data_IF_182019606415
#
_entry.id   IF_182019606415
#
_cell.length_a   1.000
_cell.length_b   1.000
_cell.length_c   1.000
_cell.angle_alpha   90.00
_cell.angle_beta   90.00
_cell.angle_gamma   90.00
#
_symmetry.space_group_name_H-M   'P 1'
#
loop_
_entity.id
_entity.type
_entity.pdbx_description
1 polymer ?
#
# COMPACT_ATOMS: atom_id res chain seq x y z
N UNK A 1 -24.40 -51.97 11.88
CA UNK A 1 -25.22 -51.98 10.12
C UNK A 1 -24.18 -51.43 9.34
N UNK A 2 -24.33 -52.42 7.91
CA UNK A 2 -23.16 -52.76 7.19
C UNK A 2 -23.71 -52.16 5.76
N UNK A 3 -23.13 -51.15 5.31
CA UNK A 3 -23.53 -50.87 3.52
C UNK A 3 -22.95 -50.35 2.92
N UNK A 4 -22.00 -50.88 2.00
CA UNK A 4 -20.96 -50.01 0.81
C UNK A 4 -21.51 -49.67 -0.26
N UNK A 5 -20.93 -48.48 -1.23
CA UNK A 5 -21.18 -48.40 -2.09
C UNK A 5 -19.76 -48.02 -3.16
N UNK A 6 -19.33 -48.67 -3.95
CA UNK A 6 -18.07 -48.50 -4.96
C UNK A 6 -18.49 -48.02 -6.27
N UNK A 7 -17.20 -46.74 -6.96
CA UNK A 7 -17.70 -46.50 -8.70
C UNK A 7 -16.54 -46.46 -9.17
N UNK A 8 -15.70 -46.81 -9.87
CA UNK A 8 -14.62 -46.06 -10.73
C UNK A 8 -15.07 -46.34 -12.06
N UNK A 9 -14.99 -44.91 -12.78
CA UNK A 9 -15.20 -44.43 -13.88
C UNK A 9 -13.68 -44.20 -14.77
N UNK A 10 -13.11 -45.32 -15.49
CA UNK A 10 -12.40 -44.84 -16.67
C UNK A 10 -12.54 -44.41 -18.12
N UNK A 11 -12.30 -43.52 -18.83
CA UNK A 11 -12.78 -43.21 -20.35
C UNK A 11 -11.58 -42.92 -20.96
N UNK A 12 -10.96 -43.30 -22.04
CA UNK A 12 -9.44 -43.54 -22.69
C UNK A 12 -10.05 -42.90 -24.00
N UNK A 13 -8.75 -42.10 -24.31
CA UNK A 13 -8.36 -42.14 -25.94
C UNK A 13 -8.83 -41.03 -26.69
N UNK A 14 -7.80 -40.66 -27.53
CA UNK A 14 -7.64 -39.93 -29.10
C UNK A 14 -8.64 -38.30 -29.35
N UNK A 15 -7.66 -37.37 -29.69
CA UNK A 15 -6.40 -37.78 -30.83
C UNK A 15 -6.31 -36.28 -31.30
N UNK A 16 -5.04 -35.81 -32.24
CA UNK A 16 -3.93 -35.20 -32.62
C UNK A 16 -4.17 -34.11 -33.84
N UNK A 17 -3.60 -33.32 -33.88
CA UNK A 17 -3.47 -32.24 -34.76
C UNK A 17 -4.42 -31.01 -34.74
N UNK A 18 -4.05 -30.00 -34.96
CA UNK A 18 -2.91 -29.12 -35.98
C UNK A 18 -2.13 -28.18 -35.26
N UNK A 19 -0.67 -27.72 -35.74
CA UNK A 19 -0.31 -26.43 -36.14
C UNK A 19 -0.60 -25.94 -37.25
N UNK A 20 -0.25 -24.55 -37.37
CA UNK A 20 1.19 -23.90 -37.42
C UNK A 20 1.24 -22.73 -37.00
N UNK A 21 1.72 -21.75 -36.34
CA UNK A 21 2.22 -20.69 -36.84
C UNK A 21 1.25 -19.47 -36.40
N UNK A 22 1.70 -18.72 -35.43
CA UNK A 22 1.72 -17.34 -35.82
C UNK A 22 2.87 -16.85 -34.73
N UNK A 23 4.01 -16.18 -35.49
CA UNK A 23 4.59 -15.40 -34.54
C UNK A 23 4.42 -14.01 -33.64
N UNK A 24 5.65 -13.95 -33.63
CA UNK A 24 5.62 -12.79 -32.39
C UNK A 24 5.21 -11.13 -32.10
N UNK A 25 4.91 -10.54 -31.34
CA UNK A 25 4.61 -9.12 -31.83
C UNK A 25 3.71 -8.35 -31.75
N UNK A 26 2.30 -8.79 -30.63
CA UNK A 26 1.86 -7.55 -30.92
C UNK A 26 2.68 -6.04 -29.80
N UNK A 27 3.15 -5.83 -30.46
CA UNK A 27 3.60 -4.36 -29.74
C UNK A 27 2.44 -3.45 -29.74
N UNK A 28 2.68 -1.99 -28.90
CA UNK A 28 1.27 -1.71 -28.55
C UNK A 28 1.63 -0.73 -29.90
N UNK A 29 0.24 -0.62 -30.71
CA UNK A 29 0.07 0.25 -31.92
C UNK A 29 0.73 1.79 -31.57
N UNK A 30 1.84 2.36 -32.09
CA UNK A 30 2.00 3.79 -32.08
C UNK A 30 1.09 4.43 -33.34
N UNK A 31 -0.37 4.64 -33.10
CA UNK A 31 -1.31 5.75 -34.31
C UNK A 31 0.27 7.12 -34.22
N UNK A 32 0.31 6.94 -35.51
CA UNK A 32 1.22 8.18 -36.05
C UNK A 32 -0.30 8.71 -36.44
N UNK A 33 -0.36 10.09 -35.79
CA UNK A 33 -1.86 10.51 -36.30
C UNK A 33 -2.68 12.27 -36.09
N UNK A 34 -1.74 11.98 -34.70
CA UNK A 34 -1.99 12.89 -33.31
C UNK A 34 -0.59 13.54 -33.60
N UNK A 35 -0.57 14.82 -33.75
CA UNK A 35 1.03 15.44 -32.82
C UNK A 35 1.29 15.05 -31.65
N UNK A 36 2.26 14.35 -31.34
CA UNK A 36 2.66 13.81 -30.10
C UNK A 36 1.96 15.24 -29.53
N UNK A 37 2.06 14.76 -28.19
CA UNK A 37 2.12 15.82 -27.26
C UNK A 37 3.64 16.00 -26.94
N UNK A 38 3.91 16.88 -27.63
CA UNK A 38 5.14 17.39 -27.09
C UNK A 38 5.28 17.34 -25.89
N UNK A 39 6.06 16.57 -25.26
CA UNK A 39 6.35 16.48 -23.74
C UNK A 39 7.07 17.23 -23.42
N UNK A 40 6.89 18.24 -22.91
CA UNK A 40 7.02 19.72 -22.70
C UNK A 40 7.48 19.29 -21.34
N UNK A 41 8.93 19.11 -21.19
CA UNK A 41 9.88 19.11 -20.56
C UNK A 41 9.83 20.14 -19.46
N UNK A 42 8.78 20.17 -19.24
CA UNK A 42 8.92 21.51 -18.29
C UNK A 42 9.94 21.70 -17.46
N UNK A 43 10.94 22.75 -17.88
CA UNK A 43 11.79 23.20 -17.30
C UNK A 43 11.53 24.28 -16.07
N UNK A 44 11.99 23.05 -15.04
CA UNK A 44 11.78 23.71 -14.07
C UNK A 44 12.42 24.86 -13.21
N UNK A 45 11.88 25.80 -13.25
CA UNK A 45 12.03 26.98 -13.15
C UNK A 45 13.07 26.66 -12.12
N UNK A 46 14.71 27.10 -11.83
CA UNK A 46 15.44 27.26 -10.82
C UNK A 46 15.24 28.28 -9.71
N UNK A 47 15.32 26.92 -8.67
CA UNK A 47 14.16 27.01 -7.05
C UNK A 47 15.80 28.35 -6.57
N UNK A 48 14.97 29.33 -5.89
CA UNK A 48 15.78 30.22 -5.61
C UNK A 48 16.75 29.47 -4.62
N UNK A 49 17.85 30.09 -4.08
CA UNK A 49 18.85 29.72 -3.25
C UNK A 49 18.63 29.36 -1.94
N UNK A 50 18.00 30.53 -0.87
CA UNK A 50 17.84 30.84 0.21
C UNK A 50 15.93 29.63 0.20
N UNK A 51 15.13 29.57 -0.76
CA UNK A 51 14.28 28.62 -0.53
C UNK A 51 14.87 27.14 -0.61
N UNK A 52 15.75 26.26 -1.77
CA UNK A 52 16.46 25.60 -1.47
C UNK A 52 16.60 24.87 -0.55
N UNK A 53 17.90 26.12 0.39
CA UNK A 53 18.68 25.84 1.64
C UNK A 53 17.38 25.95 2.74
N UNK A 54 16.62 26.70 3.00
CA UNK A 54 14.81 26.52 3.79
C UNK A 54 14.99 24.73 3.78
N UNK A 55 14.30 24.37 2.40
CA UNK A 55 13.83 23.34 2.46
C UNK A 55 14.97 21.83 3.06
N UNK A 56 16.44 21.90 2.84
CA UNK A 56 17.26 21.33 3.12
C UNK A 56 17.37 21.01 4.73
N UNK A 57 17.74 22.40 5.07
CA UNK A 57 17.06 22.67 6.83
C UNK A 57 16.49 21.93 7.57
N UNK A 58 14.57 22.31 6.49
CA UNK A 58 12.93 21.99 7.40
C UNK A 58 13.29 20.36 6.96
N UNK A 59 13.55 19.60 5.75
CA UNK A 59 13.94 17.57 5.88
C UNK A 59 15.27 17.51 6.56
N UNK A 60 16.38 18.46 7.13
CA UNK A 60 17.30 18.05 8.11
C UNK A 60 16.18 17.50 9.85
N UNK A 61 15.67 19.14 10.01
CA UNK A 61 15.37 19.02 11.38
C UNK A 61 13.96 17.86 11.31
N UNK A 62 12.92 17.78 10.37
CA UNK A 62 11.88 16.77 10.41
C UNK A 62 12.76 15.26 10.59
N UNK A 63 13.61 15.02 10.07
CA UNK A 63 14.02 13.76 10.10
C UNK A 63 14.82 13.88 11.56
N UNK A 64 15.57 14.60 11.78
CA UNK A 64 16.09 14.88 13.79
C UNK A 64 14.98 14.60 14.56
N UNK A 65 13.70 15.00 14.39
CA UNK A 65 12.97 14.98 15.36
C UNK A 65 11.74 13.38 15.22
N UNK A 66 12.45 12.81 13.97
CA UNK A 66 11.34 11.59 13.73
C UNK A 66 12.49 10.81 14.79
N UNK A 67 14.03 10.92 14.29
CA UNK A 67 14.63 9.99 15.07
C UNK A 67 14.52 10.23 16.83
N UNK A 68 14.25 11.64 17.01
CA UNK A 68 14.39 12.13 18.70
C UNK A 68 12.47 11.08 19.16
N UNK A 69 11.69 11.69 18.32
CA UNK A 69 10.20 10.69 18.55
C UNK A 69 10.70 9.47 18.48
N UNK A 70 11.00 8.42 17.68
CA UNK A 70 11.15 7.06 17.89
C UNK A 70 12.11 6.48 18.99
N UNK A 71 12.88 7.04 19.46
CA UNK A 71 13.96 7.21 20.73
C UNK A 71 13.48 7.31 22.14
N UNK A 72 12.24 8.37 22.14
CA UNK A 72 11.46 8.87 22.98
C UNK A 72 10.92 7.98 23.65
N UNK A 73 10.05 7.25 22.79
CA UNK A 73 8.98 6.29 22.69
C UNK A 73 9.70 4.61 23.13
N UNK A 74 10.82 4.76 22.43
CA UNK A 74 11.93 3.38 23.07
C UNK A 74 12.09 3.79 24.56
N UNK A 75 12.32 4.47 24.93
CA UNK A 75 12.86 5.24 26.11
C UNK A 75 11.26 4.67 27.23
N UNK A 76 10.01 5.21 26.78
CA UNK A 76 8.73 4.92 27.42
C UNK A 76 8.70 3.48 27.60
N UNK A 77 8.77 2.98 26.37
CA UNK A 77 8.04 1.84 26.45
C UNK A 77 8.76 0.70 27.53
N UNK A 78 10.44 0.92 27.51
CA UNK A 78 11.24 0.62 28.79
C UNK A 78 10.79 0.71 30.20
N UNK A 79 10.83 2.08 30.53
CA UNK A 79 9.93 2.54 31.74
C UNK A 79 8.65 1.65 31.99
N UNK A 80 8.12 1.65 30.91
CA UNK A 80 6.13 1.01 31.37
C UNK A 80 7.01 -0.31 31.42
N UNK A 81 7.59 -1.81 30.74
CA UNK A 81 7.80 -2.52 30.70
C UNK A 81 8.57 -3.36 32.18
N UNK A 82 9.47 -2.22 32.50
CA UNK A 82 10.28 -1.92 34.01
C UNK A 82 8.83 -2.39 34.86
N UNK A 83 7.82 -1.60 35.07
CA UNK A 83 6.76 -1.70 36.08
C UNK A 83 5.94 -2.84 35.60
N UNK A 84 6.24 -3.84 34.63
CA UNK A 84 5.09 -4.76 34.14
C UNK A 84 4.51 -4.62 33.18
N UNK A 85 4.43 -3.72 32.44
CA UNK A 85 3.60 -3.47 31.03
C UNK A 85 2.60 -2.95 31.03
N UNK A 86 2.07 -2.39 32.08
CA UNK A 86 0.56 -1.45 32.06
C UNK A 86 1.08 -0.51 33.63
N UNK A 87 0.71 0.40 33.28
CA UNK A 87 0.50 1.64 34.41
C UNK A 87 -0.50 2.57 33.73
N UNK A 88 -1.63 3.07 34.77
CA UNK A 88 -2.29 4.01 34.47
C UNK A 88 -2.55 5.31 35.84
N UNK A 89 -2.77 5.83 35.61
CA UNK A 89 -3.51 7.19 36.73
C UNK A 89 -4.72 7.04 36.64
N UNK A 90 -5.60 7.09 37.81
CA UNK A 90 -6.12 8.02 38.18
C UNK A 90 -8.08 7.33 37.45
N UNK A 91 -7.80 6.28 37.64
CA UNK A 91 -9.06 5.56 36.58
C UNK A 91 -10.05 4.89 37.35
N UNK A 92 -11.40 5.09 37.63
CA UNK A 92 -12.00 3.89 38.38
C UNK A 92 -12.14 2.35 38.54
N UNK A 93 -11.00 1.98 37.27
CA UNK A 93 -10.90 0.74 36.87
C UNK A 93 -9.25 0.82 37.14
N UNK A 94 -8.86 0.41 38.80
CA UNK A 94 -7.74 0.33 39.22
C UNK A 94 -6.71 -0.35 38.28
N UNK A 95 -5.84 -0.12 37.50
CA UNK A 95 -4.49 -0.62 37.56
C UNK A 95 -3.59 -0.29 38.32
N UNK A 96 -3.14 -1.22 39.11
CA UNK A 96 -2.86 -1.60 40.80
C UNK A 96 -0.61 -0.45 40.52
N UNK A 97 -1.04 -0.08 39.38
CA UNK A 97 0.91 0.36 39.37
C UNK A 97 0.99 1.89 38.81
N UNK A 98 0.91 2.81 39.28
CA UNK A 98 1.12 4.42 38.99
C UNK A 98 2.27 4.28 37.85
N UNK A 99 2.40 5.64 36.83
CA UNK A 99 2.73 5.65 35.83
C UNK A 99 4.74 6.24 36.53
N UNK A 100 5.74 6.16 35.78
CA UNK A 100 6.37 6.78 35.90
C UNK A 100 5.99 8.36 36.11
N UNK A 101 6.80 9.36 36.79
CA UNK A 101 6.57 10.45 36.76
C UNK A 101 7.46 10.84 35.27
N UNK A 102 6.68 11.98 34.54
CA UNK A 102 6.90 12.13 33.41
C UNK A 102 6.17 12.01 31.46
N UNK A 103 5.58 10.66 32.53
CA UNK A 103 5.50 9.44 30.88
C UNK A 103 4.32 10.55 29.84
N UNK A 104 3.54 11.15 31.03
CA UNK A 104 2.23 12.27 29.78
C UNK A 104 2.99 13.30 29.06
N UNK A 105 4.19 13.82 29.48
CA UNK A 105 4.87 14.53 29.01
C UNK A 105 5.61 14.16 27.78
N UNK A 106 6.39 13.26 28.37
CA UNK A 106 7.17 12.34 27.46
C UNK A 106 6.36 12.13 26.16
N UNK A 107 5.28 11.55 26.27
CA UNK A 107 3.72 11.13 25.30
C UNK A 107 3.95 12.37 24.17
N UNK A 108 3.59 13.68 25.03
CA UNK A 108 3.38 14.68 24.20
C UNK A 108 4.23 15.36 23.24
N UNK A 109 5.58 14.84 24.04
CA UNK A 109 7.00 15.25 23.33
C UNK A 109 7.10 13.95 21.61
N UNK A 110 6.36 12.68 22.20
CA UNK A 110 6.57 12.07 20.68
C UNK A 110 5.73 12.58 19.83
N UNK A 111 4.65 12.92 19.97
CA UNK A 111 3.22 13.45 19.15
C UNK A 111 3.97 14.86 18.41
N UNK A 112 4.34 15.33 19.53
CA UNK A 112 4.89 17.25 19.21
C UNK A 112 6.16 16.80 17.71
N UNK A 113 7.14 15.78 18.62
CA UNK A 113 8.17 15.69 17.28
C UNK A 113 8.21 14.83 16.19
N UNK A 114 6.81 13.99 16.25
CA UNK A 114 6.50 13.44 15.16
C UNK A 114 5.76 14.24 14.17
N UNK A 115 5.24 15.06 14.23
CA UNK A 115 4.18 16.02 13.68
C UNK A 115 5.58 16.80 13.06
N UNK A 116 6.34 17.35 13.93
CA UNK A 116 7.11 18.13 13.04
C UNK A 116 8.16 17.38 12.39
N UNK A 117 8.44 16.03 12.30
CA UNK A 117 9.12 15.04 11.62
C UNK A 117 8.02 15.28 9.85
N UNK A 118 6.74 14.76 10.10
CA UNK A 118 5.76 14.55 8.71
C UNK A 118 5.99 16.10 8.25
N UNK A 119 5.79 16.92 9.00
CA UNK A 119 5.58 18.00 8.40
C UNK A 119 6.64 18.37 7.56
N UNK A 120 8.15 18.84 8.14
CA UNK A 120 9.36 18.70 7.58
C UNK A 120 9.91 17.98 7.00
N UNK A 121 9.46 16.97 6.93
CA UNK A 121 9.89 16.02 5.77
C UNK A 121 8.83 16.20 4.70
N UNK A 122 7.79 16.05 4.49
CA UNK A 122 6.98 16.48 3.60
C UNK A 122 6.66 17.11 2.65
N UNK A 123 6.84 18.89 3.52
CA UNK A 123 7.27 19.61 2.86
C UNK A 123 8.78 20.00 2.23
N UNK A 124 9.82 19.66 2.86
CA UNK A 124 11.26 19.25 2.37
C UNK A 124 11.39 18.58 1.03
N UNK A 125 10.61 17.75 1.26
CA UNK A 125 10.97 16.76 -0.01
C UNK A 125 10.32 17.19 -1.03
N UNK A 126 9.03 17.66 -0.74
CA UNK A 126 7.92 18.05 -2.02
C UNK A 126 8.86 19.87 -2.40
N UNK A 127 9.34 20.34 -1.88
CA UNK A 127 10.12 21.29 -2.64
C UNK A 127 11.78 21.40 -3.31
N UNK A 128 12.16 20.09 -2.24
CA UNK A 128 13.48 19.39 -3.26
C UNK A 128 13.43 18.77 -4.63
N UNK A 129 11.93 18.07 -4.99
CA UNK A 129 11.31 16.58 -5.56
C UNK A 129 12.04 15.62 -5.08
N UNK A 130 12.73 15.83 -3.86
CA UNK A 130 13.44 14.53 -3.64
C UNK A 130 12.44 13.07 -3.18
N UNK A 131 12.70 11.99 -3.19
CA UNK A 131 11.62 11.39 -2.40
C UNK A 131 11.59 11.26 -1.21
N UNK A 132 10.07 10.91 -0.62
CA UNK A 132 10.34 11.00 0.79
C UNK A 132 10.61 10.22 1.81
N UNK A 133 11.15 10.48 2.58
CA UNK A 133 11.75 9.76 3.84
C UNK A 133 10.65 9.13 4.92
N UNK A 134 9.41 9.74 4.65
CA UNK A 134 8.46 9.32 5.47
C UNK A 134 7.77 7.31 5.80
N UNK A 135 8.53 7.06 3.97
CA UNK A 135 8.24 6.20 3.86
C UNK A 135 9.00 4.98 4.70
N UNK A 136 10.17 5.60 4.91
CA UNK A 136 11.33 4.80 5.89
C UNK A 136 11.05 4.92 7.21
N UNK A 137 9.87 5.89 7.48
CA UNK A 137 9.49 6.27 9.16
C UNK A 137 8.68 4.87 9.91
N UNK A 138 8.20 4.49 9.07
CA UNK A 138 7.28 3.05 9.39
C UNK A 138 8.26 1.89 9.58
N UNK A 139 8.98 1.12 8.84
CA UNK A 139 10.19 0.12 9.29
C UNK A 139 10.60 0.12 10.16
N UNK A 140 11.55 1.84 10.25
CA UNK A 140 12.09 2.46 11.40
C UNK A 140 11.16 2.24 12.41
N UNK A 141 10.50 2.79 12.87
CA UNK A 141 9.32 2.60 14.28
C UNK A 141 9.08 0.73 14.52
N UNK A 142 8.69 0.40 13.29
CA UNK A 142 8.31 -1.24 13.59
C UNK A 142 9.79 -1.75 14.10
N UNK A 143 10.66 -1.71 13.44
CA UNK A 143 11.68 -2.45 13.96
C UNK A 143 12.35 -2.28 15.17
N UNK A 144 12.11 -0.93 16.10
CA UNK A 144 12.46 -0.32 16.83
C UNK A 144 11.77 -1.25 18.13
N UNK A 145 10.58 -1.02 17.75
CA UNK A 145 9.74 -1.50 18.91
C UNK A 145 9.66 -2.81 18.90
N UNK A 146 9.75 -3.79 17.76
CA UNK A 146 10.05 -5.03 17.54
C UNK A 146 11.70 -5.48 19.07
N UNK A 147 12.33 -4.58 18.72
CA UNK A 147 13.75 -4.87 19.29
C UNK A 147 13.19 -4.56 20.45
N UNK A 148 12.41 -4.27 21.21
CA UNK A 148 12.16 -3.49 22.46
C UNK A 148 11.95 -4.78 23.24
N UNK A 149 11.08 -5.49 22.49
CA UNK A 149 10.04 -6.33 22.75
C UNK A 149 10.97 -7.57 23.01
N UNK A 150 11.56 -7.84 22.22
CA UNK A 150 12.76 -8.97 22.09
C UNK A 150 13.56 -8.74 23.15
N UNK A 151 14.47 -7.50 23.41
CA UNK A 151 14.94 -7.08 24.53
C UNK A 151 14.44 -8.04 25.72
N UNK A 152 13.40 -7.11 26.35
CA UNK A 152 12.65 -7.09 27.29
C UNK A 152 12.00 -8.64 27.30
N UNK A 153 11.64 -9.71 26.61
CA UNK A 153 10.91 -10.72 26.03
C UNK A 153 12.26 -11.81 26.19
N UNK A 154 13.15 -11.86 25.76
CA UNK A 154 14.38 -12.74 25.61
C UNK A 154 16.07 -12.57 26.68
N UNK A 155 16.16 -11.52 26.49
CA UNK A 155 17.82 -10.95 26.46
C UNK A 155 17.66 -10.33 27.55
N UNK A 156 17.08 -9.44 28.36
CA UNK A 156 17.45 -9.00 29.85
C UNK A 156 15.40 -8.54 30.21
N UNK A 157 15.27 -9.77 30.51
CA UNK A 157 13.24 -9.72 31.39
C UNK A 157 13.51 -9.00 32.33
N UNK A 158 12.68 -8.40 32.66
CA UNK A 158 12.29 -7.38 33.83
C UNK A 158 12.13 -8.41 35.08
N UNK A 159 13.22 -7.52 36.60
CA UNK A 159 13.59 -8.58 37.62
C UNK A 159 11.92 -9.25 37.98
N UNK A 160 12.33 -10.55 38.24
CA UNK A 160 10.84 -11.49 39.00
C UNK A 160 9.99 -11.76 37.87
N UNK A 161 10.29 -11.15 36.39
CA UNK A 161 9.69 -12.02 35.35
C UNK A 161 10.88 -12.77 34.62
N UNK A 162 10.11 -14.36 34.28
CA UNK A 162 10.85 -15.23 33.59
C UNK A 162 10.73 -14.57 32.16
N UNK A 163 11.35 -15.49 30.91
CA UNK A 163 10.88 -15.84 29.64
C UNK A 163 9.65 -15.71 29.28
N UNK A 164 9.12 -14.12 29.00
CA UNK A 164 8.22 -13.64 28.29
C UNK A 164 7.67 -14.48 26.68
N UNK A 165 6.67 -15.27 26.81
CA UNK A 165 6.45 -15.47 25.15
C UNK A 165 5.42 -14.53 24.57
N UNK A 166 4.83 -13.97 25.56
CA UNK A 166 4.10 -12.87 24.73
C UNK A 166 4.74 -11.70 24.10
N UNK A 167 5.99 -11.02 24.97
CA UNK A 167 7.07 -10.13 24.49
C UNK A 167 7.80 -10.81 23.48
N UNK A 168 8.49 -11.70 23.47
CA UNK A 168 8.80 -12.31 21.65
C UNK A 168 7.86 -12.99 21.07
N UNK A 169 6.63 -12.94 21.00
CA UNK A 169 5.95 -12.96 19.98
C UNK A 169 5.48 -11.87 19.41
N UNK A 170 5.20 -10.67 20.18
CA UNK A 170 4.74 -9.22 19.71
C UNK A 170 6.32 -9.16 18.87
N UNK A 171 7.27 -9.14 19.94
CA UNK A 171 8.65 -8.40 19.10
C UNK A 171 8.99 -9.36 17.25
N UNK A 172 8.60 -10.43 17.33
CA UNK A 172 9.12 -11.19 15.83
C UNK A 172 7.60 -10.32 15.12
N UNK A 173 6.49 -10.17 15.22
CA UNK A 173 5.90 -10.13 14.64
C UNK A 173 5.67 -7.95 14.08
N UNK A 174 6.34 -7.36 14.93
CA UNK A 174 6.53 -6.01 14.85
C UNK A 174 8.02 -6.65 13.50
N UNK A 175 8.87 -7.15 13.85
CA UNK A 175 10.14 -7.06 13.09
C UNK A 175 9.24 -7.86 11.73
N UNK A 176 8.48 -8.74 11.59
CA UNK A 176 8.27 -9.13 10.28
C UNK A 176 7.39 -8.19 9.57
N UNK A 177 6.03 -7.11 10.23
CA UNK A 177 5.80 -5.79 9.70
C UNK A 177 6.55 -4.62 9.46
N UNK A 178 7.75 -4.44 10.04
CA UNK A 178 8.74 -3.26 9.73
C UNK A 178 9.72 -3.94 8.57
N UNK A 179 10.25 -5.39 9.05
CA UNK A 179 11.56 -5.95 7.73
C UNK A 179 11.15 -6.18 6.11
N UNK A 180 9.40 -6.97 6.23
CA UNK A 180 8.66 -6.98 5.40
C UNK A 180 8.73 -6.22 3.99
N UNK A 181 8.00 -5.64 4.08
CA UNK A 181 7.19 -3.80 3.57
C UNK A 181 9.22 -3.77 2.66
N UNK A 182 9.86 -3.95 4.06
CA UNK A 182 11.51 -2.65 3.31
C UNK A 182 12.22 -4.04 2.21
N UNK A 183 12.27 -4.97 2.41
CA UNK A 183 12.64 -6.31 1.75
C UNK A 183 12.31 -6.14 0.40
N UNK A 184 10.80 -6.23 0.36
CA UNK A 184 10.06 -6.20 -0.71
C UNK A 184 10.21 -4.80 -1.99
N UNK A 185 10.23 -3.62 -1.19
CA UNK A 185 10.96 -2.40 -2.00
C UNK A 185 12.75 -2.93 -2.62
N UNK A 186 13.39 -3.28 -1.51
CA UNK A 186 14.50 -3.76 -1.84
C UNK A 186 14.48 -4.46 -2.90
N UNK A 187 14.05 -5.50 -3.08
CA UNK A 187 14.40 -6.91 -4.02
C UNK A 187 13.27 -6.16 -5.44
N UNK A 188 12.41 -5.06 -5.10
CA UNK A 188 11.66 -4.78 -6.57
C UNK A 188 12.89 -3.51 -7.08
N UNK A 189 13.69 -2.77 -6.03
CA UNK A 189 14.62 -1.54 -7.12
C UNK A 189 15.70 -2.27 -7.46
N UNK A 190 16.10 -3.54 -7.02
CA UNK A 190 17.47 -4.75 -7.23
C UNK A 190 16.81 -5.48 -8.91
N UNK A 191 16.13 -5.78 -8.76
CA UNK A 191 15.11 -6.39 -10.18
C UNK A 191 15.20 -5.38 -11.56
N UNK A 192 15.15 -4.06 -10.98
CA UNK A 192 14.65 -3.08 -12.48
C UNK A 192 16.22 -2.48 -12.56
N UNK A 193 17.33 -3.07 -11.66
CA UNK A 193 18.93 -2.62 -11.95
C UNK A 193 19.44 -3.51 -12.80
N UNK A 194 18.93 -4.87 -12.47
CA UNK A 194 19.43 -6.27 -13.43
C UNK A 194 18.89 -6.07 -14.25
N UNK A 195 17.63 -5.51 -14.95
CA UNK A 195 17.49 -5.40 -16.31
C UNK A 195 18.08 -4.58 -17.02
N UNK A 196 18.44 -3.51 -16.21
CA UNK A 196 19.08 -2.07 -17.30
C UNK A 196 20.57 -2.40 -16.92
N UNK A 197 21.15 -3.57 -16.65
CA UNK A 197 22.66 -3.21 -17.36
C UNK A 197 22.99 -4.60 -18.11
N UNK A 198 21.93 -5.59 -18.84
CA UNK A 198 22.35 -5.54 -20.38
C UNK A 198 22.56 -4.57 -21.20
N UNK A 199 23.74 -3.86 -21.48
CA UNK A 199 24.06 -2.78 -22.63
C UNK A 199 23.49 -3.54 -23.91
N UNK A 200 22.29 -3.52 -24.08
CA UNK A 200 21.85 -4.04 -26.13
C UNK A 200 22.56 -3.20 -26.70
N UNK A 201 23.89 -3.90 -26.96
CA UNK A 201 24.31 -3.32 -28.57
C UNK A 201 22.94 -3.81 -29.35
N UNK A 202 22.06 -2.73 -29.27
CA UNK A 202 20.98 -2.41 -30.41
C UNK A 202 21.99 -2.49 -32.03
N UNK A 203 21.59 -3.49 -32.64
CA UNK A 203 21.95 -3.03 -34.36
C UNK A 203 21.87 -1.83 -34.69
N UNK A 204 23.03 -1.27 -35.41
CA UNK A 204 22.83 0.16 -36.00
C UNK A 204 21.61 0.57 -36.40
N UNK A 205 21.18 1.61 -36.55
CA UNK A 205 19.81 2.01 -36.91
C UNK A 205 19.83 1.81 -38.50
N UNK A 206 19.07 0.71 -39.06
CA UNK A 206 19.00 0.51 -40.57
C UNK A 206 17.77 1.97 -40.53
N UNK A 207 18.50 2.74 -41.18
CA UNK A 207 17.70 3.85 -41.72
C UNK A 207 17.12 3.23 -43.14
N UNK A 208 15.58 2.60 -42.94
CA UNK A 208 14.54 2.39 -43.55
C UNK A 208 13.92 3.58 -44.16
N UNK A 209 14.15 4.30 -45.76
CA UNK A 209 13.85 5.17 -46.60
C UNK A 209 12.72 4.64 -46.74
N UNK A 210 11.44 5.26 -46.12
CA UNK A 210 10.09 4.67 -46.48
C UNK A 210 9.88 5.27 -47.75
N UNK A 211 9.75 4.82 -49.47
CA UNK A 211 8.95 5.18 -50.88
C UNK A 211 7.46 6.08 -49.89
N UNK A 212 7.44 7.40 -50.40
CA UNK A 212 6.34 7.94 -50.48
C UNK A 212 4.92 7.10 -50.72
N UNK A 213 4.09 6.61 -49.62
CA UNK A 213 3.15 5.89 -49.68
C UNK A 213 2.00 6.98 -49.86
N UNK A 214 1.32 6.57 -51.01
CA UNK A 214 0.37 6.64 -51.75
C UNK A 214 -1.18 6.52 -50.78
N UNK A 215 -2.01 8.20 -50.74
CA UNK A 215 -3.14 8.32 -49.74
C UNK A 215 -4.00 6.93 -50.10
N UNK A 216 -4.37 5.92 -49.06
CA UNK A 216 -5.28 5.30 -48.50
C UNK A 216 -6.65 5.54 -49.07
N UNK A 217 -7.79 4.67 -49.62
CA UNK A 217 -8.86 5.24 -49.43
C UNK A 217 -9.28 5.05 -48.30
N UNK A 218 -10.31 5.48 -47.90
CA UNK A 218 -11.48 5.66 -46.66
C UNK A 218 -12.03 4.62 -46.00
N UNK A 219 -11.77 3.92 -44.85
CA UNK A 219 -11.68 2.88 -44.47
C UNK A 219 -13.75 3.30 -43.76
N UNK A 220 -14.60 1.43 -43.91
CA UNK A 220 -15.44 1.08 -44.10
C UNK A 220 -15.76 1.70 -43.16
N UNK A 221 -16.74 2.28 -42.12
CA UNK A 221 -16.98 2.39 -40.99
C UNK A 221 -17.36 0.90 -40.33
N UNK A 222 -16.81 1.02 -38.48
CA UNK A 222 -16.67 -0.53 -37.94
C UNK A 222 -18.09 -0.33 -37.88
N UNK A 223 -18.67 -1.98 -37.72
CA UNK A 223 -20.24 -2.32 -37.11
C UNK A 223 -20.46 -2.10 -35.52
N UNK A 224 -21.42 -1.28 -35.35
CA UNK A 224 -21.74 -1.20 -33.87
C UNK A 224 -21.48 -2.41 -33.41
N UNK A 225 -20.85 -2.67 -32.21
CA UNK A 225 -20.37 -3.96 -31.27
C UNK A 225 -21.77 -3.81 -30.35
N UNK A 226 -22.85 -4.66 -30.63
CA UNK A 226 -24.46 -4.52 -29.55
C UNK A 226 -24.08 -5.08 -28.18
N UNK A 227 -22.68 -4.47 -27.52
CA UNK A 227 -22.92 -4.63 -26.03
C UNK A 227 -23.87 -3.91 -25.16
N UNK A 228 -25.10 -4.75 -25.48
CA UNK A 228 -26.71 -4.53 -24.30
C UNK A 228 -25.96 -4.40 -23.07
N UNK A 229 -25.82 -3.37 -22.70
CA UNK A 229 -26.22 -3.04 -21.09
C UNK A 229 -27.84 -2.98 -20.79
N UNK A 230 -28.20 -4.18 -20.84
CA UNK A 230 -29.96 -4.58 -20.22
C UNK A 230 -30.08 -3.82 -19.11
N UNK A 231 -30.74 -2.74 -19.54
CA UNK A 231 -31.16 -1.93 -17.98
C UNK A 231 -31.29 -2.42 -16.93
N UNK A 232 -32.15 -3.60 -17.15
CA UNK A 232 -33.15 -4.67 -16.35
C UNK A 232 -31.88 -5.38 -15.57
N UNK A 233 -31.21 -6.03 -16.23
CA UNK A 233 -29.86 -7.18 -15.93
C UNK A 233 -29.34 -6.64 -14.57
N UNK A 234 -28.60 -4.71 -14.84
CA UNK A 234 -27.89 -3.84 -13.61
C UNK A 234 -28.74 -3.43 -12.40
N UNK A 235 -30.04 -3.26 -12.88
CA UNK A 235 -30.88 -3.51 -12.05
C UNK A 235 -31.46 -4.33 -10.92
N UNK A 236 -31.11 -5.28 -11.42
CA UNK A 236 -31.27 -6.67 -10.42
C UNK A 236 -29.90 -7.25 -9.98
N UNK A 237 -28.56 -6.26 -9.98
CA UNK A 237 -27.57 -6.71 -9.72
C UNK A 237 -27.16 -5.92 -8.35
N UNK A 238 -26.70 -6.38 -7.67
CA UNK A 238 -26.60 -5.83 -5.63
C UNK A 238 -26.17 -4.33 -6.15
N UNK A 239 -25.07 -4.41 -6.63
CA UNK A 239 -24.48 -3.01 -7.17
C UNK A 239 -26.02 -2.27 -7.76
N UNK A 240 -27.04 -2.72 -8.24
CA UNK A 240 -27.86 -1.98 -8.87
C UNK A 240 -29.07 -1.30 -7.86
N UNK A 241 -29.02 -2.64 -6.73
CA UNK A 241 -30.38 -2.46 -5.55
C UNK A 241 -29.17 -1.33 -4.12
N UNK A 242 -27.89 -1.77 -4.25
CA UNK A 242 -27.73 -0.39 -3.37
C UNK A 242 -27.21 0.81 -3.90
N UNK A 243 -27.08 1.14 -5.09
CA UNK A 243 -27.54 2.31 -5.69
C UNK A 243 -28.99 3.48 -5.48
N UNK A 244 -29.94 2.40 -5.70
CA UNK A 244 -31.46 2.62 -5.63
C UNK A 244 -31.61 2.98 -4.24
N UNK A 245 -31.09 2.10 -3.03
CA UNK A 245 -31.35 2.17 -1.92
C UNK A 245 -30.46 3.93 -1.11
N UNK A 246 -29.24 4.31 -2.08
CA UNK A 246 -28.38 5.51 -1.91
C UNK A 246 -29.08 6.73 -2.52
N UNK A 247 -30.11 6.50 -3.42
CA UNK A 247 -30.60 7.24 -4.03
C UNK A 247 -32.16 7.82 -2.98
N UNK A 248 -32.77 6.64 -2.40
CA UNK A 248 -33.86 6.96 -2.11
C UNK A 248 -33.34 7.74 -0.74
N UNK A 249 -32.36 7.58 -0.03
CA UNK A 249 -31.71 8.04 1.54
C UNK A 249 -31.24 9.41 1.01
N UNK A 250 -31.01 9.76 -0.45
CA UNK A 250 -30.87 10.85 -0.71
C UNK A 250 -31.31 11.89 -1.10
N UNK A 251 -33.01 11.37 -1.76
CA UNK A 251 -34.13 12.14 -1.81
C UNK A 251 -35.09 12.23 -0.57
N UNK A 252 -34.54 11.98 0.98
CA UNK A 252 -35.24 12.03 1.89
C UNK A 252 -36.37 10.76 2.44
N UNK A 253 -36.53 10.22 0.77
CA UNK A 253 -37.60 9.36 1.42
C UNK A 253 -37.31 8.05 2.35
N UNK A 254 -35.97 7.70 2.57
CA UNK A 254 -35.64 6.94 3.93
C UNK A 254 -35.01 7.70 4.81
N UNK A 255 -35.79 7.42 5.80
CA UNK A 255 -34.21 7.57 7.43
C UNK A 255 -33.27 7.01 7.28
N UNK A 256 -32.31 7.41 8.02
CA UNK A 256 -30.50 6.69 7.82
C UNK A 256 -31.02 5.51 9.25
N UNK A 257 -31.60 5.45 9.99
CA UNK A 257 -32.23 3.98 10.52
C UNK A 257 -32.81 3.13 9.01
N UNK A 258 -33.74 3.55 8.74
CA UNK A 258 -33.77 2.16 7.79
C UNK A 258 -32.94 2.11 6.26
N UNK A 259 -32.28 3.28 6.41
CA UNK A 259 -31.29 3.15 4.93
C UNK A 259 -30.18 2.00 6.18
N UNK A 260 -30.14 1.84 6.91
CA UNK A 260 -29.10 1.41 7.45
C UNK A 260 -29.98 -0.54 7.89
N UNK A 261 -31.00 -0.80 8.16
CA UNK A 261 -31.42 -1.90 8.00
C UNK A 261 -31.88 -2.73 6.58
N UNK A 262 -32.02 -1.60 5.49
CA UNK A 262 -32.42 -2.11 4.31
C UNK A 262 -30.84 -2.41 3.51
N UNK A 263 -29.86 -2.09 3.82
CA UNK A 263 -28.32 -2.44 3.29
C UNK A 263 -27.64 -3.90 4.30
N UNK A 264 -28.27 -3.73 5.35
CA UNK A 264 -27.55 -4.77 5.72
C UNK A 264 -28.61 -5.94 5.38
N UNK A 265 -30.08 -5.95 5.28
CA UNK A 265 -30.54 -6.87 4.43
C UNK A 265 -29.92 -7.39 3.24
N UNK A 266 -30.11 -6.47 2.66
CA UNK A 266 -29.41 -7.21 1.00
C UNK A 266 -27.95 -7.15 0.97
N UNK A 267 -27.23 -7.11 1.73
CA UNK A 267 -26.05 -7.65 1.85
C UNK A 267 -25.73 -9.20 2.59
N UNK A 268 -26.94 -9.77 3.50
CA UNK A 268 -27.03 -10.87 4.46
C UNK A 268 -27.86 -11.85 2.97
N UNK A 269 -28.77 -11.30 2.18
CA UNK A 269 -29.23 -12.16 1.10
C UNK A 269 -28.09 -12.51 0.38
N UNK A 270 -27.11 -11.70 -0.32
CA UNK A 270 -25.83 -12.31 -0.97
C UNK A 270 -24.92 -13.08 -0.51
N UNK A 271 -24.93 -13.12 0.84
CA UNK A 271 -23.95 -14.51 1.91
C UNK A 271 -25.06 -15.53 1.44
N UNK A 272 -26.17 -15.91 1.62
CA UNK A 272 -26.89 -16.55 1.84
C UNK A 272 -27.40 -17.36 0.08
N UNK A 273 -26.75 -16.61 -0.73
CA UNK A 273 -27.38 -17.22 -2.15
C UNK A 273 -25.98 -17.90 -2.70
#
# INVERSE_FOLDING_TARGET
>A
MSGPGVGPGVGPGVGPGVGPGVGPGVGPSLRCGSPLPEVVVTSSEPLSPARRARAVVALGLGVAAGAASITILSQIMRSVSAVGGSCADGGPYVSAQPCPDGTGGALLLVFGSALVCVLGTLWGAHVLRAPQPVLLGWPALFLTLGWNFLDDGWFDPPPGAGVSGGFIFCGILFWVMGAGPLLIGLSVLRGNRSTRTTPQAGPPPVVVHHPHLEEPPPAPRAPDLPGGDDPRASAMSVAGRLERLAALHASGELTDDEYRLAKAATLREEVSG
#
